data_IF_367052430609
#
_entry.id   IF_367052430609
#
_cell.length_a   1.000
_cell.length_b   1.000
_cell.length_c   1.000
_cell.angle_alpha   90.00
_cell.angle_beta   90.00
_cell.angle_gamma   90.00
#
_symmetry.space_group_name_H-M   'P 1'
#
loop_
_entity.id
_entity.type
_entity.pdbx_description
1 polymer ?
#
# COMPACT_ATOMS: atom_id res chain seq x y z
N UNK A 1 27.25 -25.50 -1.57
CA UNK A 1 26.33 -24.70 -2.35
C UNK A 1 25.16 -23.94 -1.73
N UNK A 2 26.23 -22.69 -1.01
CA UNK A 2 25.37 -21.95 -0.06
C UNK A 2 24.94 -20.89 -0.53
N UNK A 3 25.98 -20.42 -1.14
CA UNK A 3 26.62 -19.11 -1.10
C UNK A 3 25.27 -18.41 -2.16
N UNK A 4 24.70 -19.75 -3.39
CA UNK A 4 24.02 -18.98 -4.52
C UNK A 4 22.61 -18.68 -3.61
N UNK A 5 22.09 -19.57 -2.58
CA UNK A 5 21.03 -19.55 -1.26
C UNK A 5 21.04 -18.32 -0.61
N UNK A 6 22.42 -17.95 -0.26
CA UNK A 6 22.51 -16.92 0.59
C UNK A 6 21.81 -15.48 -0.35
N UNK A 7 22.91 -15.15 -1.78
CA UNK A 7 22.63 -14.34 -2.70
C UNK A 7 21.11 -14.13 -2.98
N UNK A 8 20.34 -15.72 -3.20
CA UNK A 8 18.81 -15.25 -3.43
C UNK A 8 18.25 -14.69 -2.26
N UNK A 9 18.55 -15.29 -1.25
CA UNK A 9 17.53 -14.73 -0.09
C UNK A 9 17.63 -13.26 -0.37
N UNK A 10 18.48 -12.79 -0.37
CA UNK A 10 19.03 -11.04 0.05
C UNK A 10 18.13 -10.41 -1.40
N UNK A 11 18.64 -11.25 -2.28
CA UNK A 11 17.92 -10.61 -3.20
C UNK A 11 15.95 -10.46 -3.14
N UNK A 12 15.37 -11.56 -2.85
CA UNK A 12 14.01 -11.21 -2.49
C UNK A 12 13.75 -10.32 -0.91
N UNK A 13 14.34 -10.22 -0.50
CA UNK A 13 14.31 -9.19 0.44
C UNK A 13 14.67 -7.21 -0.41
N UNK A 14 15.67 -7.53 -1.36
CA UNK A 14 15.92 -6.22 -1.85
C UNK A 14 14.52 -6.01 -2.51
N UNK A 15 14.07 -6.84 -3.64
CA UNK A 15 12.66 -7.11 -4.36
C UNK A 15 11.72 -6.75 -3.53
N UNK A 16 11.34 -6.97 -2.48
CA UNK A 16 10.00 -6.42 -1.97
C UNK A 16 10.05 -4.83 -1.59
N UNK A 17 11.42 -4.64 -0.64
CA UNK A 17 11.75 -2.98 -0.62
C UNK A 17 11.28 -2.00 -1.68
N UNK A 18 11.88 -2.77 -2.80
CA UNK A 18 12.08 -2.00 -4.21
C UNK A 18 10.20 -2.07 -4.55
N UNK A 19 9.45 -2.93 -4.50
CA UNK A 19 8.17 -3.40 -4.86
C UNK A 19 7.72 -1.98 -4.55
N UNK A 20 7.65 -2.20 -2.72
CA UNK A 20 6.94 -1.29 -1.80
C UNK A 20 7.47 0.25 -1.99
N UNK A 21 8.60 0.44 -2.50
CA UNK A 21 9.06 1.93 -3.05
C UNK A 21 8.43 2.31 -4.45
N UNK A 22 8.61 1.18 -5.31
CA UNK A 22 8.01 1.95 -6.82
C UNK A 22 6.35 1.82 -6.74
N UNK A 23 5.82 1.39 -6.01
CA UNK A 23 4.13 0.67 -5.75
C UNK A 23 3.62 1.49 -4.77
N UNK A 24 4.44 1.97 -3.80
CA UNK A 24 4.08 2.77 -2.80
C UNK A 24 3.34 2.27 -1.41
N UNK A 25 3.18 2.11 -0.75
CA UNK A 25 1.90 2.21 0.67
C UNK A 25 0.71 1.62 -0.04
N UNK A 26 0.22 0.59 0.03
CA UNK A 26 -0.68 -0.24 0.11
C UNK A 26 -1.78 1.21 -0.19
N UNK A 27 -2.42 1.22 -1.18
CA UNK A 27 -3.55 2.50 -0.93
C UNK A 27 -3.97 2.06 0.51
N UNK A 28 -3.93 2.99 1.35
CA UNK A 28 -5.11 3.55 2.52
C UNK A 28 -6.75 3.57 2.12
N UNK A 29 -7.00 2.60 2.69
CA UNK A 29 -8.91 2.62 2.40
C UNK A 29 -9.01 3.75 2.59
N UNK A 30 -9.60 4.52 1.00
CA UNK A 30 -10.09 5.88 0.65
C UNK A 30 -11.37 5.82 1.55
N UNK A 31 -11.51 6.85 3.06
CA UNK A 31 -12.27 6.87 4.16
C UNK A 31 -13.65 7.09 3.39
N UNK A 32 -14.52 6.23 3.62
CA UNK A 32 -16.27 5.97 3.57
C UNK A 32 -16.59 7.66 3.50
N UNK A 33 -16.92 7.90 2.33
CA UNK A 33 -17.28 9.99 2.08
C UNK A 33 -18.63 9.35 3.41
N UNK A 34 -18.39 10.64 4.50
CA UNK A 34 -19.21 10.28 5.21
C UNK A 34 -20.55 11.56 4.60
N UNK A 35 -21.91 11.01 4.43
CA UNK A 35 -22.67 12.27 3.80
C UNK A 35 -23.04 13.17 4.88
N UNK A 36 -23.21 14.49 4.17
CA UNK A 36 -23.55 15.55 4.93
C UNK A 36 -25.15 16.12 4.86
N UNK A 37 -25.25 16.11 6.01
CA UNK A 37 -26.90 16.08 6.46
C UNK A 37 -27.29 18.05 5.51
N UNK A 38 -27.79 17.48 4.92
CA UNK A 38 -28.66 19.37 3.69
C UNK A 38 -29.78 19.13 4.88
N UNK A 39 -29.70 20.48 5.39
CA UNK A 39 -30.74 21.07 6.07
C UNK A 39 -31.72 21.80 4.85
N UNK A 40 -33.00 21.11 4.52
CA UNK A 40 -34.13 21.18 3.51
C UNK A 40 -35.10 22.09 4.57
N UNK A 41 -34.13 23.36 3.96
CA UNK A 41 -35.11 24.47 4.37
C UNK A 41 -36.67 24.44 3.72
N UNK A 42 -37.34 23.29 3.82
CA UNK A 42 -39.11 23.48 3.42
C UNK A 42 -39.16 25.07 3.82
N UNK A 43 -39.54 25.27 2.70
CA UNK A 43 -40.23 26.92 2.41
C UNK A 43 -41.67 26.38 3.15
#
# INVERSE_FOLDING_TARGET
>A
MDYLDEVIEKLREWARKLIDSVFGPEPEPEPELIPIPVRDHSR
#
